data_IF_513495232754
#
_entry.id   IF_513495232754
#
_cell.length_a   1.000
_cell.length_b   1.000
_cell.length_c   1.000
_cell.angle_alpha   90.00
_cell.angle_beta   90.00
_cell.angle_gamma   90.00
#
_symmetry.space_group_name_H-M   'P 1'
#
loop_
_entity.id
_entity.type
_entity.pdbx_description
1 polymer ?
#
# COMPACT_ATOMS: atom_id res chain seq x y z
N UNK A 1 -11.72 53.85 -34.58
CA UNK A 1 -11.77 53.61 -33.54
C UNK A 1 -12.69 53.41 -32.74
N UNK A 2 -12.86 51.92 -32.46
CA UNK A 2 -11.72 51.10 -32.24
C UNK A 2 -12.14 49.70 -32.61
N UNK A 3 -11.19 49.21 -33.24
CA UNK A 3 -11.33 47.45 -33.17
C UNK A 3 -10.12 47.44 -32.37
N UNK A 4 -10.21 46.55 -31.65
CA UNK A 4 -8.87 45.57 -30.57
C UNK A 4 -9.50 46.06 -29.62
N UNK A 5 -9.83 45.28 -28.24
CA UNK A 5 -9.74 44.55 -27.15
C UNK A 5 -10.27 43.05 -26.77
N UNK A 6 -9.19 42.42 -26.80
CA UNK A 6 -9.78 40.76 -26.48
C UNK A 6 -10.80 40.42 -25.98
N UNK A 7 -11.03 39.46 -26.30
CA UNK A 7 -10.32 37.85 -27.02
C UNK A 7 -9.29 37.58 -26.05
N UNK A 8 -9.37 37.19 -25.25
CA UNK A 8 -8.14 36.70 -23.90
C UNK A 8 -8.82 36.58 -22.55
N UNK A 9 -9.80 35.70 -22.08
CA UNK A 9 -10.00 35.26 -20.90
C UNK A 9 -10.28 33.81 -21.19
N UNK A 10 -9.57 33.51 -21.64
CA UNK A 10 -9.13 31.77 -21.83
C UNK A 10 -7.68 31.42 -21.20
N UNK A 11 -7.25 31.97 -20.89
CA UNK A 11 -6.15 31.91 -20.31
C UNK A 11 -5.27 32.59 -18.86
N UNK A 12 -6.58 31.69 -18.02
CA UNK A 12 -5.71 31.44 -16.59
C UNK A 12 -5.64 30.18 -16.78
N UNK A 13 -4.66 30.13 -17.38
CA UNK A 13 -4.06 28.99 -17.28
C UNK A 13 -3.51 28.27 -16.08
N UNK A 14 -4.51 27.58 -15.50
CA UNK A 14 -4.40 27.32 -14.01
C UNK A 14 -3.07 26.20 -14.17
N UNK A 15 -1.98 26.58 -13.58
CA UNK A 15 -0.64 24.98 -13.66
C UNK A 15 -1.33 23.83 -12.32
N UNK A 16 -2.63 23.73 -12.48
CA UNK A 16 -3.10 22.70 -11.61
C UNK A 16 -3.90 21.90 -12.46
N UNK A 17 -3.03 21.39 -13.55
CA UNK A 17 -3.52 20.05 -14.19
C UNK A 17 -2.76 19.48 -15.45
N UNK A 18 -1.53 19.09 -14.68
CA UNK A 18 -0.31 18.45 -15.61
C UNK A 18 -0.51 17.25 -15.79
N UNK A 19 -1.18 16.25 -14.91
CA UNK A 19 -1.38 15.19 -14.70
C UNK A 19 -3.19 14.59 -14.82
N UNK A 20 -3.58 13.56 -15.82
CA UNK A 20 -5.00 13.76 -16.34
C UNK A 20 -5.43 12.77 -15.49
N UNK A 21 -6.66 13.03 -14.72
CA UNK A 21 -7.24 12.17 -13.66
C UNK A 21 -7.50 10.71 -13.78
N UNK A 22 -7.47 10.56 -15.13
CA UNK A 22 -7.38 9.26 -15.40
C UNK A 22 -6.77 8.21 -15.20
N UNK A 23 -5.38 8.83 -15.88
CA UNK A 23 -4.09 8.30 -15.82
C UNK A 23 -3.59 8.30 -14.24
N UNK A 24 -3.96 8.91 -13.64
CA UNK A 24 -3.21 9.23 -12.33
C UNK A 24 -4.13 8.06 -11.19
N UNK A 25 -5.81 7.49 -11.17
CA UNK A 25 -6.13 6.96 -10.80
C UNK A 25 -5.95 5.33 -11.36
N UNK A 26 -5.52 5.18 -12.19
CA UNK A 26 -5.34 4.16 -13.21
C UNK A 26 -3.66 3.67 -12.38
N UNK A 27 -3.04 4.82 -12.68
CA UNK A 27 -1.52 4.55 -11.74
C UNK A 27 -1.22 3.98 -10.62
N UNK A 28 -2.32 4.88 -9.23
CA UNK A 28 -2.82 4.33 -7.92
C UNK A 28 -3.11 3.09 -8.06
N UNK A 29 -4.14 3.32 -8.93
CA UNK A 29 -4.68 1.34 -8.90
C UNK A 29 -3.68 0.36 -9.16
N UNK A 30 -2.90 0.35 -9.93
CA UNK A 30 -1.60 -0.32 -10.31
C UNK A 30 -1.09 -0.08 -8.99
N UNK A 31 -0.42 0.37 -8.86
CA UNK A 31 0.44 0.38 -7.46
C UNK A 31 0.03 -0.12 -6.54
N UNK A 32 -1.45 0.40 -5.77
CA UNK A 32 -1.84 -0.27 -5.02
C UNK A 32 -2.63 -1.56 -4.84
N UNK A 33 -2.92 -1.92 -5.83
CA UNK A 33 -3.30 -3.24 -6.06
C UNK A 33 -2.04 -4.25 -6.35
N UNK A 34 -1.45 -4.18 -7.92
CA UNK A 34 -0.77 -4.98 -8.50
C UNK A 34 0.67 -4.61 -7.74
N UNK A 35 1.57 -3.98 -7.58
CA UNK A 35 2.75 -3.75 -6.94
C UNK A 35 2.77 -4.09 -5.59
N UNK A 36 1.92 -3.54 -4.89
CA UNK A 36 1.66 -3.48 -3.33
C UNK A 36 1.03 -4.99 -3.16
N UNK A 37 0.78 -5.95 -3.85
CA UNK A 37 0.65 -7.83 -3.85
C UNK A 37 1.80 -8.30 -3.81
N UNK A 38 2.45 -7.82 -5.17
CA UNK A 38 3.79 -8.51 -5.42
C UNK A 38 4.80 -7.74 -3.96
N UNK A 39 5.17 -6.86 -3.98
CA UNK A 39 5.93 -6.99 -2.15
C UNK A 39 5.83 -7.03 -1.19
N UNK A 40 4.13 -7.09 -1.20
CA UNK A 40 3.68 -8.09 0.59
C UNK A 40 4.04 -9.70 0.14
N UNK A 41 4.09 -10.27 -1.02
CA UNK A 41 4.24 -11.31 -1.37
C UNK A 41 5.95 -12.12 -0.85
N UNK A 42 6.77 -11.43 -1.78
CA UNK A 42 7.93 -11.00 -1.22
C UNK A 42 8.67 -10.96 0.10
N UNK A 43 8.01 -9.92 0.57
CA UNK A 43 8.15 -9.76 2.19
C UNK A 43 8.06 -10.34 2.98
N UNK A 44 6.58 -11.33 2.51
CA UNK A 44 6.27 -12.72 3.73
C UNK A 44 7.30 -13.47 3.28
N UNK A 45 7.80 -14.15 2.25
CA UNK A 45 8.74 -15.26 1.78
C UNK A 45 9.59 -15.03 2.42
N UNK A 46 10.32 -13.99 2.18
CA UNK A 46 12.00 -13.61 2.48
C UNK A 46 12.02 -13.13 4.19
N UNK A 47 10.94 -12.78 5.17
CA UNK A 47 10.98 -12.92 6.61
C UNK A 47 10.67 -14.27 6.98
N UNK A 48 9.86 -14.88 6.35
CA UNK A 48 9.54 -16.58 6.78
C UNK A 48 10.73 -17.14 6.72
N UNK A 49 11.65 -16.96 5.80
CA UNK A 49 12.79 -17.55 5.41
C UNK A 49 13.76 -16.81 6.36
N UNK A 50 13.54 -15.42 6.80
CA UNK A 50 14.91 -14.95 7.51
C UNK A 50 14.31 -15.58 9.05
N UNK A 51 13.14 -15.93 9.08
CA UNK A 51 13.09 -16.43 10.63
C UNK A 51 13.67 -17.51 10.90
N UNK A 52 13.08 -18.93 9.96
CA UNK A 52 13.89 -20.08 9.92
C UNK A 52 15.56 -20.05 10.22
N UNK A 53 15.58 -19.16 9.26
CA UNK A 53 17.31 -19.31 9.44
C UNK A 53 18.17 -18.94 10.73
N UNK A 54 17.62 -17.64 11.14
CA UNK A 54 17.90 -17.48 12.82
C UNK A 54 17.12 -18.23 13.56
N UNK A 55 16.28 -18.97 13.84
CA UNK A 55 15.88 -20.10 14.52
C UNK A 55 17.09 -20.98 14.19
N UNK A 56 17.71 -21.03 13.16
CA UNK A 56 18.84 -22.37 12.64
C UNK A 56 20.12 -22.06 13.31
N UNK A 57 20.29 -20.82 13.22
CA UNK A 57 21.69 -20.18 13.59
C UNK A 57 21.82 -20.02 15.26
N UNK A 58 20.41 -20.04 15.98
CA UNK A 58 20.53 -20.00 17.32
C UNK A 58 20.52 -18.67 17.78
N UNK A 59 19.96 -18.83 19.11
CA UNK A 59 19.75 -17.55 19.70
C UNK A 59 20.91 -17.62 20.80
N UNK A 60 22.05 -17.55 20.63
CA UNK A 60 23.43 -17.42 21.29
C UNK A 60 23.51 -16.08 21.46
N UNK A 61 23.47 -15.10 20.28
CA UNK A 61 24.11 -13.54 20.69
C UNK A 61 22.44 -13.10 20.43
N UNK A 62 22.33 -11.29 21.12
CA UNK A 62 21.11 -10.37 20.86
C UNK A 62 21.16 -10.22 19.54
N UNK A 63 22.02 -10.40 18.69
CA UNK A 63 21.58 -10.25 17.17
C UNK A 63 20.72 -10.60 16.63
N UNK A 64 21.03 -12.48 16.47
CA UNK A 64 20.12 -12.81 16.08
C UNK A 64 18.64 -12.96 16.90
N UNK A 65 18.64 -12.86 17.88
CA UNK A 65 17.23 -12.62 18.67
C UNK A 65 16.31 -10.88 17.97
N UNK A 66 17.68 -10.05 17.74
CA UNK A 66 16.44 -9.05 17.34
C UNK A 66 16.44 -9.04 15.98
N UNK A 67 17.38 -9.60 14.77
CA UNK A 67 17.36 -10.13 13.71
C UNK A 67 15.64 -10.82 13.75
N UNK A 68 15.53 -11.77 14.09
CA UNK A 68 14.48 -12.55 14.42
C UNK A 68 13.00 -11.62 14.65
N UNK A 69 13.22 -11.02 15.46
CA UNK A 69 12.19 -10.18 16.09
C UNK A 69 11.62 -8.98 14.71
N UNK A 70 12.64 -8.24 14.72
CA UNK A 70 12.52 -7.35 12.99
C UNK A 70 11.75 -8.39 11.94
N UNK A 71 12.40 -9.67 11.72
CA UNK A 71 11.63 -10.63 10.84
C UNK A 71 10.14 -10.72 11.16
N UNK A 72 9.31 -10.91 12.30
CA UNK A 72 8.45 -11.29 12.66
C UNK A 72 7.78 -9.76 12.67
N UNK A 73 8.24 -8.73 12.84
CA UNK A 73 7.50 -7.29 13.09
C UNK A 73 7.56 -7.15 11.74
N UNK A 74 8.20 -7.14 10.71
CA UNK A 74 8.30 -6.94 8.52
C UNK A 74 6.88 -7.65 8.24
N UNK A 75 6.94 -9.29 9.01
CA UNK A 75 6.01 -10.37 8.46
C UNK A 75 4.52 -10.02 8.99
N UNK A 76 4.66 -9.56 10.27
CA UNK A 76 3.17 -8.64 10.40
C UNK A 76 2.95 -7.63 9.57
N UNK A 77 3.46 -6.46 9.50
CA UNK A 77 3.68 -5.43 8.56
C UNK A 77 2.60 -5.88 6.96
N UNK A 78 3.41 -6.77 6.05
CA UNK A 78 3.36 -6.75 5.11
C UNK A 78 2.01 -7.98 5.23
N UNK A 79 1.80 -8.95 6.10
CA UNK A 79 0.53 -9.66 6.16
C UNK A 79 -0.59 -8.67 6.53
N UNK A 80 -0.42 -7.46 7.07
CA UNK A 80 -1.65 -6.54 7.34
C UNK A 80 -2.08 -5.75 5.85
N UNK A 81 -0.86 -5.07 5.78
CA UNK A 81 -0.52 -4.64 3.99
C UNK A 81 -1.40 -5.28 3.12
N UNK A 82 -1.27 -6.61 3.21
CA UNK A 82 -1.83 -7.21 2.08
C UNK A 82 -3.14 -6.93 2.00
N UNK A 83 -3.91 -7.56 3.30
CA UNK A 83 -5.38 -7.92 3.27
C UNK A 83 -6.00 -6.28 2.88
N UNK A 84 -4.81 -5.10 3.67
CA UNK A 84 -5.70 -3.64 3.57
C UNK A 84 -5.78 -3.34 1.44
N UNK A 85 -4.44 -3.96 1.04
CA UNK A 85 -4.36 -3.80 -0.79
C UNK A 85 -5.40 -4.63 -0.86
N UNK A 86 -5.67 -5.98 -0.68
CA UNK A 86 -6.97 -7.06 -1.13
C UNK A 86 -8.35 -6.19 -1.07
N UNK A 87 -8.46 -5.49 0.21
CA UNK A 87 -10.10 -5.16 0.17
C UNK A 87 -10.22 -3.73 -0.64
N UNK A 88 -9.16 -3.26 -0.68
CA UNK A 88 -8.83 -1.96 -1.82
C UNK A 88 -9.49 -2.31 -3.48
N UNK A 89 -9.22 -3.74 -3.70
CA UNK A 89 -9.78 -4.08 -4.80
C UNK A 89 -11.65 -3.58 -5.05
N UNK A 90 -11.90 -3.01 -6.19
CA UNK A 90 -12.88 -2.64 -6.80
C UNK A 90 -14.24 -4.08 -7.45
N UNK A 91 -13.23 -5.09 -7.88
CA UNK A 91 -13.92 -6.54 -7.55
C UNK A 91 -14.90 -7.15 -6.74
N UNK A 92 -13.97 -7.23 -5.34
CA UNK A 92 -14.54 -7.28 -4.15
C UNK A 92 -15.38 -6.96 -3.95
N UNK A 93 -16.81 -7.22 -3.78
CA UNK A 93 -17.88 -6.37 -3.44
C UNK A 93 -18.26 -6.53 -2.24
N UNK A 94 -19.10 -5.25 -1.12
CA UNK A 94 -19.12 -5.47 0.10
C UNK A 94 -19.82 -6.68 0.50
N UNK A 95 -21.39 -6.96 -0.53
CA UNK A 95 -21.82 -8.10 -0.49
C UNK A 95 -21.11 -9.75 -0.61
N UNK A 96 -20.12 -9.15 -0.90
CA UNK A 96 -19.53 -11.04 -0.69
C UNK A 96 -18.23 -10.85 0.03
N UNK A 97 -18.93 -10.11 1.34
CA UNK A 97 -18.09 -10.19 2.76
C UNK A 97 -18.68 -10.34 3.81
N UNK A 98 -18.87 -11.23 4.65
CA UNK A 98 -19.75 -11.26 6.22
C UNK A 98 -19.32 -9.99 6.84
N UNK A 99 -17.91 -9.34 6.70
CA UNK A 99 -17.52 -7.89 7.89
C UNK A 99 -17.75 -6.64 6.34
N UNK A 100 -17.68 -5.96 6.59
CA UNK A 100 -17.83 -4.21 6.08
C UNK A 100 -16.27 -3.84 5.77
N UNK A 101 -16.23 -3.90 4.39
CA UNK A 101 -14.58 -3.21 4.03
C UNK A 101 -14.22 -2.11 5.10
N UNK A 102 -15.04 -0.97 5.54
CA UNK A 102 -14.37 -0.12 5.95
C UNK A 102 -14.09 -0.87 7.45
N UNK A 103 -15.02 -1.74 8.10
CA UNK A 103 -14.11 -2.46 9.40
C UNK A 103 -13.24 -2.94 9.48
N UNK A 104 -12.76 -3.80 8.38
CA UNK A 104 -11.69 -4.40 7.59
C UNK A 104 -10.53 -3.64 7.36
N UNK A 105 -10.85 -2.68 7.02
CA UNK A 105 -9.52 -1.50 6.71
C UNK A 105 -9.20 -0.47 7.97
N UNK A 106 -10.08 -0.28 8.95
CA UNK A 106 -9.55 0.47 9.71
C UNK A 106 -9.17 -0.75 10.88
N UNK A 107 -9.05 -2.02 10.87
CA UNK A 107 -8.76 -2.99 11.79
C UNK A 107 -7.05 -3.45 11.08
N UNK A 108 -7.19 -3.74 9.89
CA UNK A 108 -5.88 -3.94 9.09
C UNK A 108 -4.82 -2.63 9.00
N UNK A 109 -5.39 -1.29 8.92
CA UNK A 109 -4.31 -0.27 8.99
C UNK A 109 -4.27 -0.26 10.48
N UNK A 110 -4.92 -0.01 11.45
CA UNK A 110 -4.79 0.13 12.56
C UNK A 110 -3.01 -0.65 13.32
N UNK A 111 -3.31 -2.20 12.68
CA UNK A 111 -2.59 -3.63 12.80
C UNK A 111 -1.56 -3.22 12.09
N UNK A 112 -1.47 -2.89 10.64
CA UNK A 112 -0.45 -2.59 10.15
C UNK A 112 0.66 -1.30 10.47
N UNK A 113 -0.03 -0.37 11.32
CA UNK A 113 0.79 0.64 12.05
C UNK A 113 1.52 -0.22 13.43
N UNK A 114 0.82 -0.94 14.09
CA UNK A 114 1.64 -1.55 15.33
C UNK A 114 3.11 -2.29 15.01
N UNK A 115 3.35 -2.86 13.25
CA UNK A 115 4.07 -3.18 13.12
C UNK A 115 4.98 -2.95 11.99
N UNK A 116 5.12 -1.26 11.90
CA UNK A 116 5.60 -0.89 11.12
C UNK A 116 6.11 0.03 12.20
#
# INVERSE_FOLDING_TARGET
MSDTEMVASDSVTSPARLIDPLVFNIAILVVSSICTTLMCLFGTATNIVNILLFRKQGYRDGVNVTLTALAISDLGAVIFELVYSTIWNPYILEADLEVSKMVIKYITGYCHEYFT
#
